data_IF_898984387490
#
_entry.id   IF_898984387490
#
_cell.length_a   1.000
_cell.length_b   1.000
_cell.length_c   1.000
_cell.angle_alpha   90.00
_cell.angle_beta   90.00
_cell.angle_gamma   90.00
#
_symmetry.space_group_name_H-M   'P 1'
#
loop_
_entity.id
_entity.type
_entity.pdbx_description
1 polymer ?
#
# COMPACT_ATOMS: atom_id res chain seq x y z
N UNK A 1 -3.94 -39.56 20.25
CA UNK A 1 -4.16 -38.74 19.67
C UNK A 1 -3.36 -37.88 20.94
N UNK A 2 -2.16 -37.56 19.75
CA UNK A 2 -1.40 -36.53 21.01
C UNK A 2 -2.08 -34.89 20.92
N UNK A 3 -1.28 -34.04 21.79
CA UNK A 3 -2.40 -32.98 21.71
C UNK A 3 -1.96 -31.93 21.44
N UNK A 4 -2.89 -31.02 20.06
CA UNK A 4 -2.02 -29.77 19.41
C UNK A 4 -2.02 -29.36 20.40
N UNK A 5 -0.92 -27.72 21.03
CA UNK A 5 -1.20 -26.65 21.90
C UNK A 5 -2.53 -26.26 21.66
N UNK A 6 -3.67 -26.25 22.53
CA UNK A 6 -5.04 -24.79 22.36
C UNK A 6 -4.09 -23.85 21.95
N UNK A 7 -4.06 -22.91 22.81
CA UNK A 7 -3.64 -21.67 22.20
C UNK A 7 -3.11 -21.85 20.80
N UNK A 8 -1.73 -22.23 20.17
CA UNK A 8 -1.57 -22.07 19.08
C UNK A 8 -2.62 -22.46 17.97
N UNK A 9 -3.45 -23.83 18.24
CA UNK A 9 -4.02 -23.94 17.61
C UNK A 9 -5.57 -22.87 17.09
N UNK A 10 -5.87 -21.87 18.12
CA UNK A 10 -6.98 -21.08 18.28
C UNK A 10 -6.39 -19.78 17.69
N UNK A 11 -5.04 -19.39 17.78
CA UNK A 11 -4.47 -18.42 17.57
C UNK A 11 -4.15 -18.48 16.10
N UNK A 12 -3.62 -19.21 15.03
CA UNK A 12 -4.07 -19.55 13.97
C UNK A 12 -4.93 -19.35 12.97
N UNK A 13 -6.04 -20.31 14.22
CA UNK A 13 -7.52 -20.21 13.29
C UNK A 13 -8.06 -18.54 13.14
N UNK A 14 -7.54 -18.08 14.22
CA UNK A 14 -7.64 -16.42 14.10
C UNK A 14 -7.24 -15.85 13.31
N UNK A 15 -5.97 -15.82 13.11
CA UNK A 15 -4.89 -15.11 12.01
C UNK A 15 -5.64 -16.01 10.69
N UNK A 16 -5.94 -17.05 10.22
CA UNK A 16 -6.37 -17.43 8.89
C UNK A 16 -7.54 -16.55 8.38
N UNK A 17 -8.71 -16.55 10.23
CA UNK A 17 -9.87 -15.80 9.47
C UNK A 17 -9.71 -14.23 9.50
N UNK A 18 -9.08 -13.50 9.74
CA UNK A 18 -8.55 -12.46 9.20
C UNK A 18 -7.87 -12.01 8.40
N UNK A 19 -6.89 -13.20 7.98
CA UNK A 19 -6.86 -12.93 6.03
C UNK A 19 -7.54 -13.42 5.57
N UNK A 20 -9.12 -14.12 5.38
CA UNK A 20 -9.94 -14.62 4.87
C UNK A 20 -10.91 -13.46 4.83
N UNK A 21 -11.05 -12.23 5.89
CA UNK A 21 -12.03 -11.07 5.84
C UNK A 21 -11.28 -9.79 5.26
N UNK A 22 -9.85 -9.79 5.52
CA UNK A 22 -9.53 -8.98 4.96
C UNK A 22 -9.06 -8.77 2.90
N UNK A 23 -8.73 -10.33 2.41
CA UNK A 23 -8.68 -10.98 1.31
C UNK A 23 -10.34 -10.93 0.73
N UNK A 24 -11.01 -11.08 1.66
CA UNK A 24 -12.40 -10.69 1.02
C UNK A 24 -12.92 -8.97 0.58
N UNK A 25 -12.51 -8.33 1.38
CA UNK A 25 -12.89 -6.73 1.74
C UNK A 25 -11.63 -6.09 0.64
N UNK A 26 -10.75 -6.44 0.12
CA UNK A 26 -9.87 -6.63 -0.80
C UNK A 26 -10.21 -6.92 -2.36
N UNK A 27 -10.68 -8.22 -2.25
CA UNK A 27 -11.39 -8.75 -3.49
C UNK A 27 -12.73 -7.92 -3.64
N UNK A 28 -13.57 -7.56 -2.72
CA UNK A 28 -14.77 -6.48 -3.40
C UNK A 28 -14.41 -5.02 -3.37
N UNK A 29 -13.21 -4.34 -3.27
CA UNK A 29 -12.83 -3.28 -3.41
C UNK A 29 -12.43 -3.53 -5.01
N UNK A 30 -11.50 -4.44 -5.28
CA UNK A 30 -11.03 -4.61 -7.01
C UNK A 30 -11.96 -4.91 -7.39
N UNK A 31 -13.25 -5.40 -7.29
CA UNK A 31 -14.23 -5.63 -8.03
C UNK A 31 -15.39 -4.07 -8.43
N UNK A 32 -15.87 -3.99 -6.98
CA UNK A 32 -16.11 -2.38 -7.22
C UNK A 32 -15.72 -1.17 -7.96
N UNK A 33 -14.48 -1.30 -7.57
CA UNK A 33 -13.25 -0.08 -8.29
C UNK A 33 -12.79 -0.53 -9.69
N UNK A 34 -12.62 -1.96 -10.45
CA UNK A 34 -12.87 -2.23 -11.74
C UNK A 34 -14.01 -2.40 -12.42
N UNK A 35 -15.39 -1.91 -11.99
CA UNK A 35 -16.65 -1.72 -12.05
C UNK A 35 -16.78 -0.47 -12.69
N UNK A 36 -16.19 0.38 -11.53
CA UNK A 36 -16.49 1.86 -11.56
C UNK A 36 -15.55 2.56 -12.99
N UNK A 37 -14.34 1.78 -13.03
CA UNK A 37 -13.49 2.72 -13.85
C UNK A 37 -13.88 1.83 -14.95
N UNK A 38 -14.47 0.89 -15.18
CA UNK A 38 -14.87 0.03 -16.59
C UNK A 38 -16.07 1.13 -17.19
N UNK A 39 -16.87 1.21 -16.61
CA UNK A 39 -17.82 2.77 -17.21
C UNK A 39 -17.20 3.71 -17.57
N UNK A 40 -16.00 4.75 -17.40
CA UNK A 40 -15.56 5.84 -17.84
C UNK A 40 -14.48 5.03 -19.12
N UNK A 41 -15.05 4.15 -20.04
CA UNK A 41 -14.22 3.80 -20.89
C UNK A 41 -12.84 3.46 -20.93
N UNK A 42 -11.63 3.74 -19.37
CA UNK A 42 -10.63 4.05 -19.72
C UNK A 42 -9.84 2.32 -18.76
N UNK A 43 -10.39 1.17 -19.00
CA UNK A 43 -9.79 0.61 -18.67
C UNK A 43 -10.18 -1.19 -18.99
N UNK A 44 -9.41 -1.66 -20.18
CA UNK A 44 -9.44 -2.77 -20.15
C UNK A 44 -8.87 -3.74 -19.46
N UNK A 45 -9.20 -5.02 -18.78
CA UNK A 45 -8.40 -5.67 -17.91
C UNK A 45 -6.99 -5.54 -17.90
N UNK A 46 -6.25 -4.38 -17.43
CA UNK A 46 -4.71 -4.43 -17.47
C UNK A 46 -4.74 -5.48 -16.57
N UNK A 47 -3.72 -6.36 -17.37
CA UNK A 47 -2.81 -7.39 -16.82
C UNK A 47 -2.12 -7.37 -15.13
N UNK A 48 -1.52 -6.39 -14.09
CA UNK A 48 -1.86 -5.67 -12.82
C UNK A 48 -3.33 -6.41 -12.35
N UNK A 49 -4.40 -5.73 -12.49
CA UNK A 49 -6.08 -6.34 -12.17
C UNK A 49 -6.07 -7.67 -11.83
N UNK A 50 -5.73 -8.28 -13.47
CA UNK A 50 -6.05 -10.19 -13.33
C UNK A 50 -4.71 -10.52 -12.47
N UNK A 51 -3.60 -10.48 -12.01
CA UNK A 51 -3.29 -10.51 -11.23
C UNK A 51 -3.22 -10.75 -9.62
N UNK A 52 -3.67 -9.27 -9.36
CA UNK A 52 -4.38 -8.86 -8.08
C UNK A 52 -5.61 -9.84 -7.87
N UNK A 53 -6.91 -10.01 -8.64
CA UNK A 53 -7.61 -11.25 -8.67
C UNK A 53 -7.50 -12.52 -8.48
N UNK A 54 -6.20 -12.98 -8.62
CA UNK A 54 -5.71 -14.29 -8.98
C UNK A 54 -5.28 -14.36 -7.70
N UNK A 55 -4.54 -13.07 -7.35
CA UNK A 55 -3.79 -13.64 -5.72
C UNK A 55 -4.69 -13.11 -4.45
N UNK A 56 -5.61 -12.46 -4.69
CA UNK A 56 -6.59 -12.48 -3.90
C UNK A 56 -7.80 -13.31 -3.88
N UNK A 57 -8.29 -14.12 -4.73
CA UNK A 57 -8.82 -14.97 -4.99
C UNK A 57 -8.14 -16.59 -4.09
N UNK A 58 -7.39 -16.53 -4.72
CA UNK A 58 -6.26 -17.46 -4.05
C UNK A 58 -5.80 -17.59 -2.65
N UNK A 59 -5.70 -16.38 -1.97
CA UNK A 59 -5.52 -15.95 -0.54
C UNK A 59 -6.31 -16.23 0.28
N UNK A 60 -7.48 -16.22 -0.34
CA UNK A 60 -9.27 -16.21 0.06
C UNK A 60 -8.94 -17.93 0.35
N UNK A 61 -8.76 -18.59 -0.51
CA UNK A 61 -9.08 -19.86 -0.98
C UNK A 61 -7.85 -21.00 0.60
N UNK A 62 -6.73 -20.28 0.51
CA UNK A 62 -5.68 -20.91 1.25
C UNK A 62 -6.09 -20.93 2.71
N UNK A 63 -7.13 -19.45 2.87
CA UNK A 63 -7.46 -19.36 4.40
C UNK A 63 -7.78 -20.10 4.58
N UNK A 64 -9.19 -20.46 3.88
CA UNK A 64 -10.26 -21.56 3.93
C UNK A 64 -9.53 -22.79 4.24
N UNK A 65 -8.48 -23.09 3.21
CA UNK A 65 -7.60 -24.35 3.50
C UNK A 65 -6.77 -24.42 4.82
N UNK A 66 -6.56 -23.42 5.60
CA UNK A 66 -5.81 -23.29 6.83
C UNK A 66 -7.01 -23.58 8.09
N UNK A 67 -8.00 -22.72 8.05
CA UNK A 67 -8.70 -23.35 8.86
C UNK A 67 -9.47 -24.41 8.90
N UNK A 68 -9.71 -25.36 8.19
CA UNK A 68 -10.09 -26.77 7.63
C UNK A 68 -9.19 -27.69 7.92
N UNK A 69 -7.77 -27.13 7.52
CA UNK A 69 -6.88 -28.19 7.65
C UNK A 69 -6.64 -28.09 9.60
N UNK A 70 -6.65 -27.32 10.11
CA UNK A 70 -6.51 -26.82 11.61
C UNK A 70 -8.01 -27.36 12.31
N UNK A 71 -8.93 -27.55 12.06
CA UNK A 71 -10.25 -28.29 12.45
C UNK A 71 -10.46 -29.56 12.39
N UNK A 72 -10.02 -30.34 10.93
CA UNK A 72 -10.09 -31.39 10.61
C UNK A 72 -8.59 -32.02 10.86
N UNK A 73 -7.35 -31.72 11.50
CA UNK A 73 -6.10 -32.12 11.67
C UNK A 73 -5.79 -32.61 10.42
N UNK A 74 -5.80 -32.08 9.29
CA UNK A 74 -5.72 -32.45 7.89
C UNK A 74 -4.05 -31.94 7.44
N UNK A 75 -3.21 -32.52 7.87
CA UNK A 75 -1.72 -31.95 7.42
C UNK A 75 -1.47 -31.61 6.00
N UNK A 76 -2.41 -32.40 5.10
CA UNK A 76 -2.43 -31.90 3.92
C UNK A 76 -2.69 -30.29 3.17
N UNK A 77 -3.69 -30.02 4.10
CA UNK A 77 -4.27 -29.13 4.09
C UNK A 77 -3.63 -27.54 5.00
N UNK A 78 -2.82 -27.75 5.33
CA UNK A 78 -2.21 -27.22 6.24
C UNK A 78 -0.64 -27.07 5.89
N UNK A 79 -0.47 -27.71 4.83
CA UNK A 79 0.72 -27.75 4.17
C UNK A 79 0.56 -27.26 3.00
N UNK A 80 -0.30 -27.01 2.26
CA UNK A 80 -1.31 -26.06 1.29
C UNK A 80 -1.52 -24.60 1.42
N UNK A 81 -1.72 -24.02 2.41
CA UNK A 81 -1.77 -23.00 3.13
C UNK A 81 -0.37 -22.40 3.23
N UNK A 82 0.43 -23.26 4.20
CA UNK A 82 1.97 -22.83 4.47
C UNK A 82 2.85 -22.95 3.19
N UNK A 83 2.72 -23.84 2.01
CA UNK A 83 3.42 -23.24 1.14
C UNK A 83 2.75 -22.05 0.00
N UNK A 84 2.14 -22.24 -0.15
CA UNK A 84 0.96 -21.01 -1.03
C UNK A 84 0.98 -20.23 -0.31
N UNK A 85 0.80 -19.37 0.83
CA UNK A 85 1.24 -18.42 1.76
C UNK A 85 2.36 -17.47 1.42
N UNK A 86 3.48 -18.93 1.75
CA UNK A 86 4.74 -18.32 1.24
C UNK A 86 5.27 -18.03 0.04
N UNK A 87 4.88 -18.30 -1.09
CA UNK A 87 4.89 -18.15 -2.47
C UNK A 87 3.86 -16.52 -2.43
N UNK A 88 2.78 -16.52 -1.65
CA UNK A 88 2.07 -14.87 -2.01
C UNK A 88 2.69 -14.33 -1.40
N UNK A 89 3.57 -14.53 0.36
CA UNK A 89 4.77 -13.21 0.96
C UNK A 89 5.75 -13.13 -0.37
N UNK A 90 6.50 -14.30 -0.77
CA UNK A 90 8.12 -13.90 -1.52
C UNK A 90 7.11 -13.03 -2.85
N UNK A 91 6.17 -13.13 -3.54
CA UNK A 91 5.49 -12.23 -4.27
C UNK A 91 5.26 -10.74 -3.79
N UNK A 92 4.91 -10.60 -3.06
CA UNK A 92 4.18 -9.45 -2.70
C UNK A 92 4.93 -8.63 -2.09
N UNK A 93 6.35 -8.90 -1.66
CA UNK A 93 7.95 -8.87 -1.11
C UNK A 93 8.35 -8.05 -2.44
N UNK A 94 8.78 -8.79 -3.03
CA UNK A 94 8.99 -8.06 -4.62
C UNK A 94 8.61 -7.41 -4.82
N UNK A 95 7.01 -7.28 -4.86
CA UNK A 95 6.35 -6.19 -5.51
C UNK A 95 6.22 -4.73 -4.58
N UNK A 96 6.44 -4.97 -2.73
CA UNK A 96 6.41 -3.90 -2.13
C UNK A 96 8.17 -3.55 -2.42
N UNK A 97 9.09 -3.78 -3.00
CA UNK A 97 10.40 -3.48 -3.24
C UNK A 97 10.35 -2.68 -4.31
N UNK A 98 9.97 -3.14 -5.65
CA UNK A 98 9.33 -2.04 -6.89
C UNK A 98 8.64 -1.04 -7.02
N UNK A 99 7.45 -1.18 -5.61
CA UNK A 99 6.91 0.12 -5.23
C UNK A 99 7.88 1.25 -4.57
N UNK A 100 8.98 0.66 -3.68
CA UNK A 100 9.64 1.58 -2.83
C UNK A 100 10.58 2.12 -3.66
N UNK A 101 11.18 1.30 -4.75
CA UNK A 101 11.90 2.34 -5.42
C UNK A 101 11.75 2.92 -6.38
N UNK A 102 9.87 2.69 -6.94
CA UNK A 102 9.29 3.81 -7.76
C UNK A 102 9.31 4.73 -6.91
N UNK A 103 8.77 5.09 -5.92
CA UNK A 103 8.63 6.37 -5.06
C UNK A 103 9.70 7.68 -5.48
N UNK A 104 10.82 6.91 -5.02
CA UNK A 104 12.04 7.99 -5.47
C UNK A 104 11.96 8.48 -6.85
N UNK A 105 11.80 7.61 -7.66
CA UNK A 105 11.51 7.63 -9.28
C UNK A 105 10.74 8.90 -9.56
N UNK A 106 9.51 8.59 -9.10
CA UNK A 106 8.47 9.00 -9.19
C UNK A 106 8.30 10.68 -8.86
N UNK A 107 9.16 10.98 -7.56
CA UNK A 107 9.45 12.21 -7.13
C UNK A 107 9.99 12.34 -7.56
N UNK A 108 11.21 11.80 -8.30
CA UNK A 108 12.29 12.75 -9.46
C UNK A 108 11.48 13.00 -10.53
N UNK A 109 10.72 12.33 -11.66
CA UNK A 109 10.08 11.87 -12.39
C UNK A 109 9.10 13.47 -12.49
N UNK A 110 8.55 13.55 -11.13
CA UNK A 110 7.24 14.68 -10.97
C UNK A 110 7.95 16.05 -11.10
N UNK A 111 9.17 16.05 -10.21
CA UNK A 111 9.90 17.20 -10.22
C UNK A 111 10.29 17.41 -11.31
N UNK A 112 11.28 16.64 -12.71
CA UNK A 112 11.24 17.23 -13.75
C UNK A 112 10.68 17.45 -14.63
N UNK A 113 9.26 16.82 -14.50
CA UNK A 113 7.97 17.14 -15.74
C UNK A 113 7.36 18.87 -14.74
N UNK A 114 7.55 19.35 -13.54
CA UNK A 114 6.94 20.08 -13.26
C UNK A 114 8.27 21.97 -13.83
N UNK A 115 9.71 21.23 -13.61
CA UNK A 115 10.30 22.16 -13.93
C UNK A 115 10.84 22.30 -15.09
N UNK A 116 10.27 21.57 -15.99
CA UNK A 116 10.12 21.15 -18.05
C UNK A 116 9.03 22.42 -18.44
N UNK A 117 7.76 22.95 -17.26
CA UNK A 117 7.12 23.88 -17.32
C UNK A 117 7.99 25.14 -17.13
N UNK A 118 8.78 25.32 -16.95
CA UNK A 118 9.35 26.28 -16.76
C UNK A 118 9.80 27.58 -17.72
N UNK A 119 9.91 29.29 -18.03
CA UNK A 119 9.40 29.60 -17.16
C UNK A 119 7.82 29.70 -17.30
N UNK A 120 6.82 29.99 -16.48
CA UNK A 120 5.80 29.98 -16.48
C UNK A 120 5.02 31.05 -17.83
N UNK A 121 5.72 32.07 -17.60
CA UNK A 121 5.56 33.18 -18.24
C UNK A 121 4.92 32.48 -20.10
N UNK A 122 5.98 31.41 -20.35
CA UNK A 122 5.65 30.42 -21.64
C UNK A 122 4.78 29.29 -21.47
N UNK A 123 4.16 28.89 -20.19
CA UNK A 123 3.33 27.35 -20.47
C UNK A 123 2.18 27.72 -21.45
N UNK A 124 1.82 26.65 -21.62
CA UNK A 124 0.59 26.12 -22.52
C UNK A 124 -0.52 26.75 -21.70
N UNK A 125 -1.60 26.61 -21.96
CA UNK A 125 -3.16 27.54 -21.17
C UNK A 125 -3.59 26.11 -20.67
N UNK A 126 -3.35 24.56 -20.93
CA UNK A 126 -3.61 23.81 -19.77
C UNK A 126 -3.04 23.52 -18.56
N UNK A 127 -1.75 23.69 -19.16
CA UNK A 127 -0.88 23.57 -17.59
C UNK A 127 -0.77 24.77 -16.77
N UNK A 128 -0.94 25.94 -17.62
CA UNK A 128 -1.46 27.12 -16.42
C UNK A 128 -2.68 27.16 -15.98
N UNK A 129 -3.74 26.48 -16.14
CA UNK A 129 -4.73 26.05 -15.57
C UNK A 129 -4.92 25.24 -14.55
N UNK A 130 -4.52 23.80 -14.97
CA UNK A 130 -3.79 22.87 -13.68
C UNK A 130 -2.72 23.24 -12.54
N UNK A 131 -1.87 24.31 -12.90
CA UNK A 131 -1.22 25.32 -11.84
C UNK A 131 -1.97 25.77 -10.59
N UNK A 132 -2.62 26.62 -11.49
CA UNK A 132 -3.90 27.80 -10.81
C UNK A 132 -5.12 27.01 -9.80
N UNK A 133 -5.60 25.68 -10.28
CA UNK A 133 -6.28 24.38 -9.47
C UNK A 133 -5.68 24.34 -7.99
N UNK A 134 -3.92 24.17 -8.19
CA UNK A 134 -3.38 23.37 -7.49
C UNK A 134 -3.19 24.57 -6.42
N UNK A 135 -2.65 25.93 -6.89
CA UNK A 135 -2.21 26.78 -5.95
C UNK A 135 -3.65 27.24 -5.11
N UNK A 136 -4.62 27.68 -5.78
CA UNK A 136 -5.77 27.69 -4.97
C UNK A 136 -6.17 26.78 -3.71
N UNK A 137 -6.31 24.97 -4.15
CA UNK A 137 -6.54 23.88 -3.65
C UNK A 137 -5.37 23.74 -2.39
N UNK A 138 -4.22 24.04 -2.45
CA UNK A 138 -3.01 23.71 -1.89
C UNK A 138 -2.65 25.45 -1.17
N UNK A 139 -3.32 26.02 -1.53
CA UNK A 139 -2.77 27.46 -1.01
C UNK A 139 -0.93 27.59 -0.84
N UNK A 140 -0.97 27.66 -1.92
CA UNK A 140 0.78 27.56 -2.42
C UNK A 140 1.05 28.69 -3.66
N UNK A 141 2.21 29.18 -4.23
CA UNK A 141 1.69 30.26 -5.11
C UNK A 141 3.17 29.85 -5.74
N UNK A 142 3.61 30.24 -7.23
CA UNK A 142 4.41 29.59 -8.29
C UNK A 142 5.09 28.24 -8.04
N UNK A 143 6.39 27.90 -8.62
CA UNK A 143 6.50 26.33 -8.58
C UNK A 143 7.61 26.12 -7.54
N UNK A 144 9.00 26.64 -7.89
CA UNK A 144 9.94 26.75 -7.20
C UNK A 144 10.47 27.93 -6.16
N UNK A 145 10.21 28.82 -6.69
CA UNK A 145 10.70 30.41 -5.89
C UNK A 145 9.27 31.24 -5.50
N UNK A 146 8.51 30.39 -5.08
CA UNK A 146 7.37 30.83 -4.43
C UNK A 146 6.67 31.91 -6.02
N UNK A 147 5.62 33.14 -5.56
CA UNK A 147 5.41 34.13 -6.39
C UNK A 147 6.25 34.94 -7.35
N UNK A 148 7.44 34.19 -6.92
CA UNK A 148 8.99 34.84 -7.48
C UNK A 148 9.02 34.72 -8.83
N UNK A 149 8.05 33.35 -9.40
CA UNK A 149 8.03 32.28 -10.36
C UNK A 149 7.40 33.41 -11.87
N UNK A 150 6.17 33.78 -10.79
CA UNK A 150 5.91 35.07 -12.11
C UNK A 150 6.25 36.09 -12.51
N UNK A 151 7.62 36.58 -11.69
CA UNK A 151 7.96 37.99 -12.23
C UNK A 151 6.90 39.21 -12.08
N UNK A 152 6.80 40.00 -12.89
CA UNK A 152 5.36 40.72 -12.75
C UNK A 152 3.96 40.79 -12.72
N UNK A 153 3.60 39.05 -13.10
CA UNK A 153 2.13 39.00 -13.29
C UNK A 153 1.92 37.94 -12.64
N UNK A 154 1.03 38.55 -11.43
CA UNK A 154 0.81 37.52 -10.09
C UNK A 154 -0.50 36.64 -10.62
N UNK A 155 -0.74 35.99 -10.59
CA UNK A 155 -2.47 35.83 -10.88
C UNK A 155 -2.80 35.68 -9.59
N UNK A 156 -4.74 35.33 -9.74
CA UNK A 156 -5.45 35.40 -8.51
C UNK A 156 -5.38 34.21 -7.98
N UNK A 157 -5.26 32.99 -7.96
CA UNK A 157 -4.71 31.77 -7.54
C UNK A 157 -3.79 31.60 -6.32
N UNK A 158 -2.81 32.66 -6.42
CA UNK A 158 -2.05 33.18 -5.73
C UNK A 158 -2.40 33.71 -4.16
N UNK A 159 -3.65 34.37 -4.42
CA UNK A 159 -3.87 35.50 -3.58
C UNK A 159 -4.05 35.02 -1.81
N UNK A 160 -3.70 35.59 -0.76
CA UNK A 160 -3.96 35.07 0.38
C UNK A 160 -5.08 36.09 1.18
N UNK A 161 -6.14 35.09 1.29
CA UNK A 161 -7.94 35.96 2.02
C UNK A 161 -6.57 36.39 3.65
N UNK A 162 -7.17 37.06 4.48
CA UNK A 162 -7.37 37.30 5.55
C UNK A 162 -7.57 36.18 7.01
N UNK A 163 -8.75 35.58 6.22
CA UNK A 163 -8.73 33.97 6.42
C UNK A 163 -7.61 33.40 6.96
N UNK A 164 -6.74 33.15 5.69
CA UNK A 164 -6.19 31.70 5.43
C UNK A 164 -4.65 32.35 5.67
N UNK A 165 -4.34 34.19 6.15
CA UNK A 165 -3.47 34.05 7.13
C UNK A 165 -3.11 33.51 8.29
N UNK A 166 -4.56 33.21 9.51
CA UNK A 166 -4.28 32.34 10.21
C UNK A 166 -3.89 31.05 10.67
N UNK A 167 -3.93 30.16 8.94
CA UNK A 167 -3.17 28.75 8.71
C UNK A 167 -2.04 28.59 7.90
N UNK A 168 -2.07 29.63 7.14
CA UNK A 168 -0.72 29.40 6.14
C UNK A 168 0.12 30.95 6.03
N UNK A 169 1.20 30.37 5.84
CA UNK A 169 2.23 31.93 5.22
C UNK A 169 1.89 32.70 4.68
N UNK A 170 1.80 34.13 4.37
CA UNK A 170 1.30 34.89 3.59
C UNK A 170 2.62 36.22 3.79
N UNK A 171 2.74 36.93 2.01
CA UNK A 171 3.63 37.53 2.55
C UNK A 171 3.30 38.67 1.81
N UNK A 172 3.74 40.27 1.68
CA UNK A 172 3.20 41.44 1.51
C UNK A 172 3.71 41.01 -0.48
N UNK A 173 3.44 41.46 -1.24
CA UNK A 173 3.85 41.37 -2.85
C UNK A 173 4.61 42.79 -3.05
N UNK A 174 5.20 42.45 -3.62
CA UNK A 174 6.43 44.21 -4.14
C UNK A 174 5.82 44.78 -4.97
N UNK A 175 5.92 46.38 -4.90
CA UNK A 175 5.25 47.31 -5.51
C UNK A 175 5.31 47.40 -6.23
N UNK A 176 6.25 46.62 -7.74
CA UNK A 176 6.17 46.83 -8.72
C UNK A 176 5.50 45.34 -10.11
N UNK A 177 4.48 44.74 -8.84
CA UNK A 177 3.17 43.33 -9.69
C UNK A 177 2.65 44.24 -9.92
N UNK A 178 1.55 43.46 -10.74
CA UNK A 178 0.05 43.41 -10.81
C UNK A 178 -0.51 42.14 -10.45
N UNK A 179 -1.43 42.23 -10.15
CA UNK A 179 -2.55 41.33 -9.95
C UNK A 179 -3.39 40.86 -11.03
N UNK A 180 -2.84 39.75 -11.75
CA UNK A 180 -3.95 39.54 -13.90
C UNK A 180 -5.25 38.30 -13.34
N UNK A 181 -6.04 38.25 -14.01
CA UNK A 181 -6.91 37.79 -14.10
C UNK A 181 -6.87 36.98 -15.34
N UNK A 182 -6.91 35.83 -15.55
CA UNK A 182 -6.55 34.71 -17.06
C UNK A 182 -8.02 33.85 -16.84
N UNK A 183 -8.99 34.81 -17.70
CA UNK A 183 -10.19 34.01 -18.30
C UNK A 183 -9.61 32.93 -19.25
N UNK A 184 -10.11 31.65 -18.94
CA UNK A 184 -9.87 30.30 -19.78
C UNK A 184 -11.46 30.56 -20.82
N UNK A 185 -10.66 30.97 -22.45
CA UNK A 185 -11.39 31.30 -23.27
C UNK A 185 -12.47 32.75 -23.28
N UNK A 186 -11.79 33.67 -23.78
CA UNK A 186 -12.29 35.16 -24.01
C UNK A 186 -11.30 35.32 -25.03
N UNK A 187 -12.28 35.48 -26.29
CA UNK A 187 -12.00 36.05 -28.02
C UNK A 187 -11.78 37.51 -27.27
N UNK A 188 -10.47 37.85 -28.03
CA UNK A 188 -9.95 39.18 -27.54
C UNK A 188 -11.18 40.37 -27.82
N UNK A 189 -11.35 41.35 -27.24
CA UNK A 189 -11.61 42.73 -27.45
C UNK A 189 -11.03 43.31 -26.52
N UNK A 190 -9.54 44.08 -27.20
CA UNK A 190 -8.67 44.94 -26.57
C UNK A 190 -9.42 46.40 -26.21
N UNK A 191 -9.97 46.71 -25.45
CA UNK A 191 -10.59 47.57 -24.64
C UNK A 191 -11.01 47.94 -23.10
N UNK A 192 -11.08 46.59 -22.93
CA UNK A 192 -10.98 46.56 -21.06
C UNK A 192 -9.92 47.01 -20.33
N UNK A 193 -9.46 48.26 -20.28
CA UNK A 193 -9.39 48.72 -19.07
C UNK A 193 -8.61 47.58 -17.98
N UNK A 194 -7.57 46.78 -17.76
CA UNK A 194 -7.41 46.25 -16.69
C UNK A 194 -6.97 46.65 -15.35
N UNK A 195 -8.12 47.85 -14.59
CA UNK A 195 -8.72 47.81 -13.68
C UNK A 195 -8.11 46.69 -12.71
N UNK A 196 -6.93 46.58 -12.60
CA UNK A 196 -6.33 45.82 -11.04
C UNK A 196 -6.59 45.67 -10.52
N UNK A 197 -7.13 45.02 -9.79
CA UNK A 197 -8.08 45.38 -7.70
C UNK A 197 -6.74 45.81 -7.08
N UNK A 198 -6.56 47.44 -7.19
CA UNK A 198 -5.64 47.76 -6.35
C UNK A 198 -6.28 47.77 -4.60
N UNK A 199 -5.72 47.28 -4.09
CA UNK A 199 -6.54 47.21 -2.64
C UNK A 199 -5.16 47.03 -1.64
N UNK A 200 -4.57 47.75 -1.18
CA UNK A 200 -3.49 48.36 -0.38
C UNK A 200 -2.94 47.41 0.65
N UNK A 201 -3.75 46.18 0.30
CA UNK A 201 -3.27 45.08 1.40
C UNK A 201 -3.66 43.64 0.98
N UNK A 202 -3.49 43.21 0.07
CA UNK A 202 -3.56 41.59 -1.14
C UNK A 202 -2.25 41.55 -0.68
N UNK A 203 -2.24 40.34 0.31
CA UNK A 203 -0.68 39.03 0.22
C UNK A 203 -1.02 37.65 -0.36
N UNK A 204 0.01 37.01 -0.94
CA UNK A 204 0.38 36.07 -1.46
C UNK A 204 0.76 34.75 -0.98
N UNK A 205 0.24 33.53 -1.34
CA UNK A 205 0.85 32.61 -0.68
C UNK A 205 1.91 32.73 -0.75
N UNK A 206 2.97 32.87 0.45
CA UNK A 206 4.55 32.30 0.58
C UNK A 206 4.95 30.62 -0.02
N UNK A 207 4.89 29.58 -0.02
CA UNK A 207 5.18 28.25 0.22
C UNK A 207 4.65 28.47 -1.30
N UNK A 208 5.99 27.88 -2.05
CA UNK A 208 5.78 27.45 -3.33
C UNK A 208 5.38 25.48 -3.10
N UNK A 209 4.19 25.71 -4.93
CA UNK A 209 3.31 24.46 -5.10
C UNK A 209 4.88 22.89 -4.91
N UNK A 210 5.41 23.16 -5.89
CA UNK A 210 6.28 21.65 -5.70
C UNK A 210 6.78 21.18 -5.02
N UNK A 211 7.17 21.44 -3.95
CA UNK A 211 7.66 20.31 -2.50
C UNK A 211 6.30 20.00 -2.15
N UNK A 212 5.00 20.86 -1.68
CA UNK A 212 3.42 20.03 -1.81
C UNK A 212 3.48 18.99 -2.16
N UNK A 213 3.41 19.35 -3.53
CA UNK A 213 2.98 18.08 -4.70
C UNK A 213 4.20 17.14 -4.44
N UNK A 214 5.44 17.20 -4.24
CA UNK A 214 5.81 16.29 -4.46
C UNK A 214 5.80 15.04 -2.68
N UNK A 215 5.82 16.05 -2.07
CA UNK A 215 5.33 15.60 -0.78
C UNK A 215 4.13 14.75 -0.52
N UNK A 216 3.04 15.12 -1.66
CA UNK A 216 1.66 14.67 -2.04
C UNK A 216 1.82 12.85 -2.65
N UNK A 217 2.34 13.09 -3.38
CA UNK A 217 3.00 12.21 -4.33
C UNK A 217 3.54 10.77 -3.47
N UNK A 218 4.73 11.37 -2.46
CA UNK A 218 5.52 10.43 -1.54
C UNK A 218 4.63 9.84 -0.31
N UNK A 219 3.51 10.71 0.06
CA UNK A 219 2.83 10.40 1.20
C UNK A 219 1.58 9.22 0.40
N UNK A 220 0.94 9.76 -1.12
CA UNK A 220 0.12 8.78 -1.90
C UNK A 220 0.49 7.76 -1.33
N UNK A 221 2.32 7.37 -2.37
CA UNK A 221 2.75 6.00 -2.05
C UNK A 221 2.86 5.15 -0.73
N UNK A 222 3.45 5.91 -0.14
CA UNK A 222 3.70 5.43 1.79
C UNK A 222 2.51 5.25 2.27
N UNK A 223 1.17 5.25 1.60
CA UNK A 223 0.03 5.01 2.58
C UNK A 223 -0.40 3.58 1.64
N UNK A 224 0.37 2.97 0.54
CA UNK A 224 0.11 2.30 -0.61
C UNK A 224 1.06 1.13 0.36
N UNK A 225 2.52 1.80 0.52
CA UNK A 225 3.25 0.30 1.75
C UNK A 225 2.76 0.06 2.66
N UNK A 226 2.26 0.86 3.08
CA UNK A 226 1.96 0.54 4.36
C UNK A 226 1.24 -0.54 4.67
N UNK A 227 0.04 -0.78 4.12
CA UNK A 227 -0.83 -1.72 4.21
C UNK A 227 0.09 -3.33 3.76
N UNK A 228 1.01 -3.14 2.54
CA UNK A 228 1.21 -4.09 2.17
C UNK A 228 2.28 -4.75 2.96
N UNK A 229 3.14 -4.22 3.25
CA UNK A 229 4.02 -4.22 4.82
C UNK A 229 3.18 -5.04 5.82
N UNK A 230 1.97 -4.46 6.27
CA UNK A 230 1.37 -5.17 7.13
C UNK A 230 0.63 -6.32 7.16
N UNK A 231 0.23 -6.84 5.73
CA UNK A 231 -0.35 -7.72 5.16
C UNK A 231 0.54 -9.12 4.99
N UNK A 232 1.84 -8.46 4.60
CA UNK A 232 2.94 -9.59 4.83
C UNK A 232 3.20 -10.30 5.63
N UNK A 233 3.63 -9.14 7.29
CA UNK A 233 3.73 -9.70 8.93
C UNK A 233 2.59 -10.35 8.67
N UNK A 234 1.24 -10.40 8.22
CA UNK A 234 0.35 -11.65 8.81
C UNK A 234 0.31 -12.74 8.41
N UNK A 235 0.66 -12.34 6.90
CA UNK A 235 0.69 -13.89 6.48
C UNK A 235 2.00 -14.76 6.88
N UNK A 236 3.18 -14.03 7.04
CA UNK A 236 4.14 -14.31 7.73
C UNK A 236 4.31 -15.21 9.56
N UNK A 237 3.03 -14.36 9.55
CA UNK A 237 3.05 -15.01 11.27
C UNK A 237 1.80 -16.15 10.87
N UNK A 238 0.86 -15.90 9.83
CA UNK A 238 0.39 -17.35 9.62
C UNK A 238 0.82 -18.58 9.32
N UNK A 239 2.19 -17.88 8.25
CA UNK A 239 3.28 -19.07 7.91
C UNK A 239 3.81 -19.56 9.24
N UNK A 240 4.59 -19.20 10.09
CA UNK A 240 5.25 -19.30 11.17
C UNK A 240 4.34 -20.58 12.21
N UNK A 241 2.90 -20.13 12.29
CA UNK A 241 1.80 -21.01 13.16
C UNK A 241 1.84 -22.21 12.05
N UNK A 242 1.54 -22.05 11.28
CA UNK A 242 1.36 -23.23 9.90
C UNK A 242 2.27 -24.34 10.35
N UNK A 243 3.61 -23.96 10.59
CA UNK A 243 4.89 -24.82 10.76
C UNK A 243 5.23 -25.01 11.93
N UNK A 244 4.65 -24.83 12.84
CA UNK A 244 4.40 -24.87 14.24
C UNK A 244 3.27 -26.20 14.62
N UNK A 245 2.04 -25.37 13.67
CA UNK A 245 1.16 -26.84 13.81
C UNK A 245 1.75 -28.21 13.32
N UNK A 246 2.44 -28.10 11.92
CA UNK A 246 2.90 -29.21 11.65
C UNK A 246 3.64 -30.12 12.71
N UNK A 247 4.56 -29.14 13.05
CA UNK A 247 5.84 -29.77 13.89
C UNK A 247 5.05 -30.24 14.89
N UNK A 248 4.40 -30.26 15.59
CA UNK A 248 3.52 -30.70 16.87
C UNK A 248 2.55 -32.08 16.18
N UNK A 249 2.70 -31.75 15.02
CA UNK A 249 1.07 -32.46 14.26
C UNK A 249 2.57 -34.41 13.35
N UNK A 250 3.67 -33.47 13.63
CA UNK A 250 4.60 -35.34 12.64
C UNK A 250 5.45 -35.63 14.12
N UNK A 251 5.37 -34.86 15.29
CA UNK A 251 6.11 -35.32 16.40
C UNK A 251 5.30 -37.04 16.87
N UNK A 252 4.13 -36.83 16.91
CA UNK A 252 2.97 -37.85 17.17
C UNK A 252 3.24 -39.11 16.44
N UNK A 253 3.80 -39.21 15.17
CA UNK A 253 3.72 -40.63 14.46
C UNK A 253 4.84 -41.41 14.70
N UNK A 254 5.68 -41.16 15.70
CA UNK A 254 7.17 -41.54 16.04
C UNK A 254 6.93 -42.21 17.86
N UNK A 255 6.24 -42.73 17.74
CA UNK A 255 5.89 -43.35 19.32
C UNK A 255 5.79 -45.35 19.04
N UNK A 256 6.55 -45.69 19.07
CA UNK A 256 6.29 -47.55 18.69
C UNK A 256 5.40 -47.74 19.91
N UNK A 257 4.90 -48.74 19.75
CA UNK A 257 4.09 -49.29 20.88
C UNK A 257 4.83 -50.22 21.84
N UNK A 258 5.03 -49.65 23.07
CA UNK A 258 5.45 -50.09 24.09
C UNK A 258 4.18 -51.19 24.63
N UNK A 259 4.50 -52.68 23.87
CA UNK A 259 4.28 -54.00 24.56
C UNK A 259 4.65 -54.03 25.81
N UNK A 260 3.92 -53.79 27.06
CA UNK A 260 4.26 -54.58 28.34
C UNK A 260 3.67 -55.94 28.07
N UNK A 261 4.52 -56.91 27.98
CA UNK A 261 4.43 -58.45 28.31
C UNK A 261 4.47 -58.43 29.49
N UNK A 262 2.98 -59.12 30.22
CA UNK A 262 2.89 -59.45 31.77
C UNK A 262 3.68 -60.74 32.20
N UNK A 263 4.01 -61.49 30.64
CA UNK A 263 4.84 -62.62 31.19
C UNK A 263 6.16 -62.67 31.46
N UNK A 264 6.28 -63.13 32.57
CA UNK A 264 7.51 -63.23 33.14
C UNK A 264 8.80 -63.81 31.93
N UNK A 265 10.03 -63.67 31.60
CA UNK A 265 10.73 -64.34 30.84
C UNK A 265 10.88 -65.90 31.42
N UNK A 266 10.51 -66.65 30.60
CA UNK A 266 10.69 -68.11 30.85
C UNK A 266 12.42 -68.69 30.50
N UNK A 267 12.90 -68.90 31.48
CA UNK A 267 14.32 -69.08 31.89
C UNK A 267 13.94 -70.24 31.96
N UNK A 268 15.16 -71.07 30.79
CA UNK A 268 15.27 -72.27 30.86
C UNK A 268 16.47 -72.87 31.03
N UNK A 269 17.02 -73.01 32.20
CA UNK A 269 17.64 -73.42 33.27
C UNK A 269 19.02 -74.68 32.36
N UNK A 270 19.90 -74.43 32.05
CA UNK A 270 21.03 -75.03 30.86
C UNK A 270 21.46 -75.87 32.44
N UNK A 271 20.52 -77.19 32.63
CA UNK A 271 21.44 -78.63 32.97
C UNK A 271 22.33 -78.84 32.12
N UNK A 272 23.60 -78.53 32.54
CA UNK A 272 24.81 -79.23 31.57
C UNK A 272 24.70 -80.74 32.51
N UNK A 273 24.64 -81.53 31.90
CA UNK A 273 25.16 -82.99 32.15
C UNK A 273 26.48 -82.62 31.72
N UNK A 274 27.14 -83.63 33.17
CA UNK A 274 28.31 -83.87 33.33
C UNK A 274 28.79 -84.72 31.64
N UNK A 275 29.71 -84.77 31.38
CA UNK A 275 31.03 -85.85 30.33
C UNK A 275 32.52 -85.95 31.11
N UNK A 276 32.46 -86.76 32.14
CA UNK A 276 34.03 -87.01 32.27
C UNK A 276 33.96 -88.15 31.42
N UNK A 277 34.87 -87.96 30.46
CA UNK A 277 35.80 -88.78 29.59
C UNK A 277 37.80 -88.33 29.34
#
# INVERSE_FOLDING_TARGET
>A
MGIINICVKRAFIFVCVLIGIISTLLLAITLFGHGYFHQSEEIEILPGIAVLYVLEAATLVLSILGVYGARKEKKWAVVLFSVGMSLASLYLFVESVKIYQFKHEMEELTREEHLGRMPLSGANQTDLEGLYNIQTKFKCCGLVQGYQDWGTDIPLSCLCSDEDSTNFKCVARGNNTRFVIHYPNSDMSEDDDHKGLMDEHMLVYKEPCLPILLSLVGYGISLIIGPLVALQALWDIGVALAITILCQMRRKVNVPPVIFTSQPPQYRELCDTAESV
#
